data_IF_304618319570
#
_entry.id   IF_304618319570
#
_cell.length_a   1.000
_cell.length_b   1.000
_cell.length_c   1.000
_cell.angle_alpha   90.00
_cell.angle_beta   90.00
_cell.angle_gamma   90.00
#
_symmetry.space_group_name_H-M   'P 1'
#
loop_
_entity.id
_entity.type
_entity.pdbx_description
1 polymer ?
#
# COMPACT_ATOMS: atom_id res chain seq x y z
N UNK A 1 28.39 51.21 33.29
CA UNK A 1 27.12 50.93 33.55
C UNK A 1 26.03 50.82 32.65
N UNK A 2 25.66 49.74 32.07
CA UNK A 2 25.15 49.47 31.00
C UNK A 2 24.15 48.21 31.14
N UNK A 3 23.02 48.96 31.15
CA UNK A 3 21.65 47.94 31.25
C UNK A 3 21.24 48.01 29.80
N UNK A 4 21.20 46.16 29.48
CA UNK A 4 19.84 45.49 28.20
C UNK A 4 18.56 45.05 28.41
N UNK A 5 17.96 45.98 28.35
CA UNK A 5 16.85 45.54 27.97
C UNK A 5 16.57 45.54 26.62
N UNK A 6 16.00 44.29 25.54
CA UNK A 6 14.68 43.61 26.38
C UNK A 6 14.27 42.76 25.28
N UNK A 7 14.96 42.27 24.83
CA UNK A 7 14.39 41.29 23.66
C UNK A 7 12.79 40.35 23.98
N UNK A 8 11.86 40.47 23.33
CA UNK A 8 10.69 39.41 23.55
C UNK A 8 10.69 38.15 22.76
N UNK A 9 10.53 36.96 22.83
CA UNK A 9 10.35 36.11 21.93
C UNK A 9 9.09 36.16 21.47
N UNK A 10 8.57 36.99 20.64
CA UNK A 10 7.09 36.89 20.33
C UNK A 10 6.62 35.87 18.69
N UNK A 11 8.28 35.23 18.66
CA UNK A 11 8.25 34.34 17.00
C UNK A 11 8.11 32.88 17.41
N UNK A 12 7.66 32.62 18.70
CA UNK A 12 7.85 31.08 18.69
C UNK A 12 6.40 30.17 18.48
N UNK A 13 5.35 31.03 18.61
CA UNK A 13 4.04 30.09 18.13
C UNK A 13 3.27 29.89 17.14
N UNK A 14 4.16 30.87 15.86
CA UNK A 14 3.77 30.84 14.22
C UNK A 14 4.61 29.26 13.77
N UNK A 15 5.62 29.02 14.50
CA UNK A 15 6.55 28.04 13.64
C UNK A 15 5.84 26.78 13.73
N UNK A 16 5.21 26.19 14.42
CA UNK A 16 4.62 24.97 13.92
C UNK A 16 3.88 24.43 13.19
N UNK A 17 3.65 24.82 12.12
CA UNK A 17 3.13 24.49 10.95
C UNK A 17 4.21 23.19 10.69
N UNK A 18 3.33 22.32 11.25
CA UNK A 18 4.03 21.11 11.23
C UNK A 18 3.46 20.09 9.73
N UNK A 19 4.37 20.25 9.41
CA UNK A 19 4.43 19.10 8.06
C UNK A 19 4.09 17.79 8.31
N UNK A 20 2.90 17.91 8.39
CA UNK A 20 2.04 16.36 9.30
C UNK A 20 2.12 16.01 7.44
N UNK A 21 2.28 14.42 7.51
CA UNK A 21 2.47 13.67 6.39
C UNK A 21 0.85 13.23 5.66
N UNK A 22 0.67 13.22 4.84
CA UNK A 22 -0.86 12.80 4.40
C UNK A 22 -1.75 11.62 4.84
N UNK A 23 -0.52 10.47 5.54
CA UNK A 23 -1.25 9.75 6.28
C UNK A 23 -1.49 9.97 7.65
N UNK A 24 -1.17 10.71 8.53
CA UNK A 24 -1.10 11.44 9.93
C UNK A 24 -2.19 12.33 10.02
N UNK A 25 -2.47 13.36 8.78
CA UNK A 25 -3.81 13.70 8.55
C UNK A 25 -4.89 12.82 8.63
N UNK A 26 -4.97 11.90 7.34
CA UNK A 26 -5.97 10.30 7.49
C UNK A 26 -5.84 9.92 9.07
N UNK A 27 -4.71 9.57 9.60
CA UNK A 27 -5.18 8.97 11.29
C UNK A 27 -5.86 9.85 12.05
N UNK A 28 -5.38 11.01 12.02
CA UNK A 28 -6.49 12.70 12.74
C UNK A 28 -8.07 12.54 12.47
N UNK A 29 -8.05 12.61 11.17
CA UNK A 29 -9.40 12.51 10.99
C UNK A 29 -10.24 11.47 11.19
N UNK A 30 -9.57 10.36 10.78
CA UNK A 30 -10.20 9.07 11.24
C UNK A 30 -10.45 8.61 13.23
N UNK A 31 -9.14 9.45 14.30
CA UNK A 31 -9.47 9.39 15.57
C UNK A 31 -10.52 9.96 15.76
N UNK A 32 -10.81 11.27 14.96
CA UNK A 32 -12.13 12.42 15.30
C UNK A 32 -13.24 11.59 15.05
N UNK A 33 -13.36 10.78 13.45
CA UNK A 33 -14.73 10.26 13.64
C UNK A 33 -14.76 9.40 14.30
N UNK A 34 -13.92 7.95 14.67
CA UNK A 34 -14.04 7.18 16.00
C UNK A 34 -14.21 7.91 17.07
N UNK A 35 -14.09 8.95 17.68
CA UNK A 35 -14.92 9.81 19.16
C UNK A 35 -16.06 9.78 18.69
N UNK A 36 -16.32 10.96 17.30
CA UNK A 36 -17.64 11.12 17.67
C UNK A 36 -18.90 10.36 17.35
N UNK A 37 -18.12 8.62 16.76
CA UNK A 37 -19.96 7.27 16.47
C UNK A 37 -19.51 7.92 18.14
N UNK A 38 -18.04 7.43 18.58
CA UNK A 38 -18.66 6.50 20.23
C UNK A 38 -19.35 7.80 21.11
N UNK A 39 -19.31 8.82 20.68
CA UNK A 39 -20.16 10.16 21.63
C UNK A 39 -21.63 9.49 21.36
N UNK A 40 -21.83 9.23 20.09
CA UNK A 40 -23.38 9.32 19.46
C UNK A 40 -24.05 7.66 20.27
N UNK A 41 -23.07 6.58 20.62
CA UNK A 41 -23.48 5.57 21.11
C UNK A 41 -23.44 5.85 22.86
N UNK A 42 -22.74 6.58 23.78
CA UNK A 42 -22.73 7.06 24.65
C UNK A 42 -23.68 7.93 25.76
N UNK A 43 -24.23 8.82 24.60
CA UNK A 43 -25.15 10.30 24.61
C UNK A 43 -26.19 10.33 23.15
N UNK A 44 -27.32 8.82 23.81
CA UNK A 44 -28.13 8.41 22.43
C UNK A 44 -29.01 9.49 22.80
N UNK A 45 -29.30 10.39 23.62
CA UNK A 45 -30.48 10.85 23.56
C UNK A 45 -30.08 12.76 23.48
N UNK A 46 -28.76 12.61 23.74
CA UNK A 46 -28.13 13.92 23.43
C UNK A 46 -27.66 14.48 21.40
N UNK A 47 -27.34 13.27 20.51
CA UNK A 47 -27.76 12.67 19.06
C UNK A 47 -28.41 13.45 18.40
N UNK A 48 -30.14 13.36 18.85
CA UNK A 48 -30.91 13.15 18.24
C UNK A 48 -30.73 12.66 16.75
N UNK A 49 -31.66 13.22 15.45
CA UNK A 49 -31.72 13.09 14.32
C UNK A 49 -30.17 12.82 13.55
N UNK A 50 -29.16 14.22 14.27
CA UNK A 50 -27.98 14.61 13.17
C UNK A 50 -26.86 13.06 13.74
N UNK A 51 -27.04 12.70 15.27
CA UNK A 51 -26.16 11.34 15.39
C UNK A 51 -26.53 10.27 14.23
N UNK A 52 -27.63 9.89 13.81
CA UNK A 52 -28.71 9.20 13.16
C UNK A 52 -27.74 9.27 11.36
N UNK A 53 -28.09 10.72 10.99
CA UNK A 53 -27.25 10.74 9.95
C UNK A 53 -25.81 10.38 9.75
N UNK A 54 -24.87 10.83 10.90
CA UNK A 54 -23.78 10.68 11.22
C UNK A 54 -23.27 9.31 10.73
N UNK A 55 -23.85 7.94 11.84
CA UNK A 55 -24.01 6.85 11.11
C UNK A 55 -23.96 6.56 9.99
N UNK A 56 -25.08 6.58 9.59
CA UNK A 56 -25.53 6.28 8.16
C UNK A 56 -24.84 6.76 7.24
N UNK A 57 -24.17 8.01 7.36
CA UNK A 57 -22.98 8.64 6.30
C UNK A 57 -21.89 8.19 6.58
N UNK A 58 -21.85 7.40 7.76
CA UNK A 58 -19.72 6.65 7.68
C UNK A 58 -20.36 5.03 7.38
N UNK A 59 -20.99 4.36 7.56
CA UNK A 59 -21.71 3.51 6.93
C UNK A 59 -21.58 3.63 5.63
N UNK A 60 -21.94 4.29 4.89
CA UNK A 60 -22.37 4.87 3.12
C UNK A 60 -20.46 4.35 2.99
N UNK A 61 -19.91 6.06 3.80
CA UNK A 61 -18.66 6.05 3.42
C UNK A 61 -17.92 4.97 3.44
N UNK A 62 -17.83 3.94 4.74
CA UNK A 62 -17.13 2.48 4.66
C UNK A 62 -17.45 2.02 3.12
N UNK A 63 -18.71 1.38 3.48
CA UNK A 63 -19.65 0.58 2.01
C UNK A 63 -18.81 1.00 0.79
N UNK A 64 -19.09 2.50 0.78
CA UNK A 64 -18.29 3.15 -1.15
C UNK A 64 -16.81 2.76 -0.95
N UNK A 65 -15.85 2.41 0.75
CA UNK A 65 -14.24 2.54 0.22
C UNK A 65 -14.29 1.11 0.03
N UNK A 66 -14.91 -0.03 0.66
CA UNK A 66 -14.60 -1.35 1.05
C UNK A 66 -15.66 -1.58 -1.07
N UNK A 67 -16.06 -1.16 -1.61
CA UNK A 67 -16.49 -1.62 -2.74
C UNK A 67 -15.91 -0.81 -4.36
N UNK A 68 -14.89 0.21 -3.69
CA UNK A 68 -14.14 1.00 -4.49
C UNK A 68 -12.59 -0.28 -4.47
N UNK A 69 -12.32 -0.70 -3.14
CA UNK A 69 -10.86 -1.27 -2.93
C UNK A 69 -11.52 -3.09 -4.07
N UNK A 70 -12.52 -3.73 -3.46
CA UNK A 70 -13.69 -4.58 -4.54
C UNK A 70 -13.19 -4.45 -5.90
N UNK A 71 -13.65 -2.84 -6.14
CA UNK A 71 -13.25 -3.00 -7.84
C UNK A 71 -12.06 -3.01 -8.44
N UNK A 72 -11.66 -2.61 -8.00
CA UNK A 72 -9.67 -2.97 -8.53
C UNK A 72 -9.75 -1.27 -8.80
N UNK A 73 -10.61 -0.56 -8.70
CA UNK A 73 -9.90 1.12 -8.98
C UNK A 73 -9.21 1.61 -8.08
N UNK A 74 -9.21 1.79 -6.63
CA UNK A 74 -7.83 2.19 -5.47
C UNK A 74 -6.85 1.52 -5.56
N UNK A 75 -6.66 0.51 -6.99
CA UNK A 75 -5.16 0.18 -6.42
C UNK A 75 -4.90 0.51 -7.83
N UNK A 76 -3.85 1.17 -7.59
CA UNK A 76 -2.69 1.57 -9.06
C UNK A 76 -2.19 0.02 -9.44
N UNK A 77 -2.24 0.00 -10.62
CA UNK A 77 -1.25 -1.35 -11.47
C UNK A 77 0.39 -1.35 -10.70
N UNK A 78 0.84 -0.39 -10.40
CA UNK A 78 1.88 0.26 -9.92
C UNK A 78 2.27 0.21 -8.87
N UNK A 79 0.87 0.00 -7.36
CA UNK A 79 1.45 -0.07 -5.94
C UNK A 79 1.59 -1.14 -5.47
N UNK A 80 1.03 -2.55 -6.13
CA UNK A 80 1.36 -3.49 -4.95
C UNK A 80 2.35 -4.06 -4.72
N UNK A 81 3.31 -3.62 -5.32
CA UNK A 81 5.24 -4.07 -5.41
C UNK A 81 5.42 -3.47 -4.38
N UNK A 82 5.08 -2.05 -3.91
CA UNK A 82 5.91 -1.65 -2.99
C UNK A 82 4.99 -1.74 -1.57
N UNK A 83 4.35 -2.35 -1.83
CA UNK A 83 2.97 -2.84 -0.54
C UNK A 83 3.78 -3.65 0.13
N UNK A 84 4.02 -5.27 -0.51
CA UNK A 84 4.09 -6.00 -0.56
C UNK A 84 5.96 -6.54 -0.52
N UNK A 85 6.73 -5.14 -1.01
CA UNK A 85 8.39 -5.26 -0.58
C UNK A 85 8.76 -5.36 0.52
N UNK A 86 8.85 -4.62 1.19
CA UNK A 86 9.12 -5.15 2.95
C UNK A 86 8.75 -6.20 3.60
N UNK A 87 7.52 -7.18 3.18
CA UNK A 87 7.32 -8.15 3.91
C UNK A 87 8.00 -9.23 2.13
N UNK A 88 8.23 -9.14 1.47
CA UNK A 88 9.00 -9.94 0.58
C UNK A 88 10.17 -10.04 0.45
N UNK A 89 11.14 -9.13 1.07
CA UNK A 89 12.21 -8.53 1.19
C UNK A 89 13.31 -9.14 2.45
N UNK A 90 11.90 -9.68 3.07
CA UNK A 90 12.85 -10.35 4.69
C UNK A 90 12.27 -12.32 4.11
N UNK A 91 12.15 -12.11 3.41
CA UNK A 91 11.91 -14.01 2.43
C UNK A 91 13.09 -14.23 2.40
N UNK A 92 13.12 -15.73 2.95
CA UNK A 92 14.24 -16.48 2.01
C UNK A 92 14.29 -16.85 0.88
N UNK A 93 12.54 -17.51 0.57
CA UNK A 93 12.45 -17.74 -1.04
C UNK A 93 12.60 -16.91 -2.03
N UNK A 94 13.11 -16.91 -3.14
CA UNK A 94 13.05 -16.46 -4.28
C UNK A 94 11.90 -16.10 -4.86
N UNK A 95 11.47 -14.80 -5.08
CA UNK A 95 10.01 -14.57 -4.87
C UNK A 95 10.75 -12.96 -6.39
N UNK A 96 9.55 -12.87 -7.52
CA UNK A 96 9.59 -12.05 -8.52
C UNK A 96 8.16 -12.15 -8.57
N UNK A 97 7.23 -10.96 -8.67
CA UNK A 97 6.35 -9.68 -9.21
C UNK A 97 6.65 -10.11 -10.41
N UNK A 98 5.46 -10.28 -11.61
CA UNK A 98 5.21 -10.04 -13.15
C UNK A 98 4.46 -9.02 -13.70
N UNK A 99 4.58 -7.97 -14.57
CA UNK A 99 3.25 -7.62 -14.78
C UNK A 99 2.53 -8.50 -16.38
N UNK A 100 1.17 -8.56 -16.54
CA UNK A 100 0.87 -9.37 -17.66
C UNK A 100 1.75 -9.00 -18.96
N UNK A 101 2.37 -8.27 -19.17
CA UNK A 101 3.30 -8.06 -20.44
C UNK A 101 4.91 -9.12 -20.21
N UNK A 102 4.86 -9.55 -18.91
CA UNK A 102 6.24 -10.58 -18.25
C UNK A 102 7.27 -9.47 -18.00
N UNK A 103 6.94 -8.63 -18.11
CA UNK A 103 8.04 -7.68 -17.29
C UNK A 103 8.17 -7.98 -15.76
N UNK A 104 9.48 -7.67 -15.27
CA UNK A 104 9.65 -7.72 -13.66
C UNK A 104 9.16 -6.51 -12.59
N UNK A 105 7.79 -6.34 -12.14
CA UNK A 105 7.52 -5.03 -11.52
C UNK A 105 8.39 -4.99 -9.99
N UNK A 106 8.72 -6.86 -9.31
CA UNK A 106 9.47 -6.49 -8.34
C UNK A 106 9.99 -7.78 -8.62
N UNK A 107 11.14 -7.91 -7.44
CA UNK A 107 12.25 -8.85 -7.15
C UNK A 107 12.40 -8.58 -5.94
N UNK A 108 12.48 -9.70 -5.12
CA UNK A 108 12.88 -9.66 -3.78
C UNK A 108 14.53 -9.80 -3.94
N UNK A 109 15.77 -9.85 -2.60
CA UNK A 109 17.12 -9.76 -2.74
C UNK A 109 17.29 -11.63 -2.97
N UNK A 110 16.50 -12.32 -2.30
CA UNK A 110 16.30 -13.75 -2.84
C UNK A 110 16.68 -14.23 -4.29
N UNK A 111 15.70 -13.63 -4.71
CA UNK A 111 15.66 -13.90 -6.07
C UNK A 111 16.99 -13.12 -6.97
N UNK A 112 17.20 -11.85 -6.50
CA UNK A 112 18.87 -11.52 -7.05
C UNK A 112 19.72 -12.05 -6.61
N UNK A 113 19.45 -13.16 -5.83
CA UNK A 113 21.03 -13.96 -5.42
C UNK A 113 21.22 -15.03 -6.01
N UNK A 114 19.41 -15.71 -6.25
CA UNK A 114 19.71 -16.91 -7.23
C UNK A 114 20.14 -16.62 -8.50
N UNK A 115 19.40 -15.88 -9.24
CA UNK A 115 19.64 -15.51 -11.10
C UNK A 115 20.59 -14.59 -11.30
N UNK A 116 21.13 -13.59 -10.24
CA UNK A 116 21.55 -12.54 -10.77
C UNK A 116 21.25 -11.26 -11.50
N UNK A 117 21.83 -11.09 -11.83
CA UNK A 117 21.65 -9.35 -13.19
C UNK A 117 21.28 -9.59 -14.36
N UNK A 118 20.19 -9.25 -15.24
CA UNK A 118 20.38 -9.81 -16.68
C UNK A 118 21.69 -8.77 -17.49
N UNK A 119 21.96 -9.44 -18.71
CA UNK A 119 22.86 -8.84 -19.23
C UNK A 119 22.95 -7.33 -19.39
N UNK A 120 21.40 -6.91 -19.30
CA UNK A 120 21.14 -5.48 -19.14
C UNK A 120 20.94 -4.77 -18.29
N UNK A 121 21.63 -5.25 -17.15
CA UNK A 121 22.10 -4.11 -15.78
C UNK A 121 20.98 -4.60 -15.15
N UNK A 122 19.53 -4.96 -15.54
CA UNK A 122 17.99 -5.44 -14.65
C UNK A 122 17.82 -6.53 -13.99
N UNK A 123 16.63 -6.87 -13.59
CA UNK A 123 16.57 -8.46 -12.88
C UNK A 123 16.30 -9.16 -14.08
N UNK A 124 16.62 -10.24 -13.75
CA UNK A 124 16.24 -11.42 -14.73
C UNK A 124 15.07 -11.78 -14.85
N UNK A 125 14.60 -11.80 -16.05
CA UNK A 125 13.02 -12.58 -16.30
C UNK A 125 13.19 -13.80 -15.84
N UNK A 126 11.65 -14.23 -15.17
CA UNK A 126 11.71 -15.90 -14.63
C UNK A 126 12.10 -16.24 -16.29
N UNK A 127 11.32 -16.14 -17.29
CA UNK A 127 11.35 -16.68 -18.56
C UNK A 127 13.20 -16.96 -18.88
N UNK A 128 13.87 -16.00 -18.52
CA UNK A 128 15.04 -16.12 -18.88
C UNK A 128 15.92 -17.10 -17.63
N UNK A 129 15.47 -16.99 -16.57
CA UNK A 129 15.98 -17.46 -15.29
C UNK A 129 15.64 -19.07 -15.71
N UNK A 130 14.86 -19.70 -15.88
CA UNK A 130 14.19 -21.10 -15.75
C UNK A 130 14.28 -21.38 -17.25
N UNK A 131 15.42 -20.78 -18.39
CA UNK A 131 15.43 -21.55 -19.80
C UNK A 131 16.47 -22.54 -19.86
N UNK A 132 16.86 -22.60 -18.77
CA UNK A 132 17.37 -24.40 -18.93
C UNK A 132 16.85 -25.52 -18.64
N UNK A 133 15.62 -25.30 -17.54
CA UNK A 133 14.51 -26.51 -17.68
C UNK A 133 13.11 -26.28 -18.87
N UNK A 134 13.41 -27.16 -19.51
CA UNK A 134 11.90 -27.32 -20.51
C UNK A 134 11.00 -27.42 -19.53
N UNK A 135 10.55 -28.05 -18.65
CA UNK A 135 9.84 -28.23 -17.83
C UNK A 135 9.00 -27.38 -17.06
N UNK A 136 9.93 -26.52 -15.96
CA UNK A 136 9.80 -25.23 -15.40
C UNK A 136 9.04 -24.16 -16.16
N UNK A 137 9.85 -24.34 -17.62
CA UNK A 137 9.86 -23.18 -18.82
C UNK A 137 8.11 -23.50 -19.60
N UNK A 138 7.88 -24.78 -19.24
CA UNK A 138 6.71 -25.06 -20.22
C UNK A 138 5.63 -24.86 -18.92
N UNK A 139 5.98 -25.05 -17.32
CA UNK A 139 4.85 -24.65 -16.60
C UNK A 139 4.70 -23.04 -16.24
N UNK A 140 5.76 -22.33 -16.84
CA UNK A 140 5.23 -20.80 -16.53
C UNK A 140 5.41 -20.46 -17.79
N UNK A 141 5.27 -20.79 -19.26
CA UNK A 141 4.01 -20.71 -20.00
C UNK A 141 2.73 -20.36 -19.94
N UNK A 142 2.35 -22.16 -19.04
CA UNK A 142 0.94 -21.89 -18.56
C UNK A 142 0.68 -20.88 -17.55
N UNK A 143 1.48 -20.79 -16.55
CA UNK A 143 0.97 -19.33 -15.62
C UNK A 143 0.61 -18.18 -16.48
N UNK A 144 1.74 -17.81 -17.42
CA UNK A 144 1.39 -16.51 -18.21
C UNK A 144 0.71 -16.58 -19.02
N UNK A 145 -0.07 -17.75 -19.29
CA UNK A 145 -1.36 -18.17 -20.84
C UNK A 145 -2.28 -17.39 -19.40
N UNK A 146 -2.78 -18.00 -18.60
CA UNK A 146 -3.36 -18.18 -17.39
C UNK A 146 -3.81 -16.79 -16.74
N UNK A 147 -2.58 -15.83 -16.55
CA UNK A 147 -2.50 -14.56 -16.17
C UNK A 147 -3.17 -13.63 -17.51
N UNK A 148 -3.19 -13.96 -18.91
CA UNK A 148 -3.23 -13.69 -19.63
C UNK A 148 -4.85 -13.42 -20.02
N UNK A 149 -5.41 -14.50 -19.48
CA UNK A 149 -6.78 -14.72 -20.04
C UNK A 149 -7.75 -14.18 -18.53
N UNK A 150 -6.77 -13.79 -17.65
CA UNK A 150 -7.36 -13.34 -16.51
C UNK A 150 -8.10 -14.08 -15.49
N UNK A 151 -7.31 -15.61 -15.36
CA UNK A 151 -7.32 -16.76 -14.50
C UNK A 151 -6.29 -16.85 -13.58
N UNK A 152 -6.51 -17.02 -12.48
CA UNK A 152 -6.28 -17.68 -11.16
C UNK A 152 -5.23 -18.95 -11.10
N UNK A 153 -4.01 -19.35 -11.56
CA UNK A 153 -3.53 -20.37 -11.75
C UNK A 153 -2.34 -20.30 -11.03
N UNK A 154 -1.89 -21.75 -10.40
CA UNK A 154 -0.65 -22.16 -9.83
C UNK A 154 -0.13 -22.96 -10.19
N UNK A 155 1.56 -23.27 -9.75
CA UNK A 155 2.21 -24.79 -10.67
C UNK A 155 3.15 -24.43 -9.42
N UNK A 156 3.44 -25.84 -8.90
CA UNK A 156 4.52 -25.80 -7.77
C UNK A 156 5.58 -26.27 -8.86
N UNK A 157 6.93 -25.52 -8.75
CA UNK A 157 8.31 -25.63 -9.36
C UNK A 157 9.11 -26.16 -8.38
#
# INVERSE_FOLDING_TARGET
MTTPAGDAPASSLLALRAKLSSGQWALGLFAVACLAGLAVIVFPAAAGLGGLLFLVGLTLCGAGLMFAISSGRLVPPEAPARLFGAALDTDQRACAITAPDGSIAYANPAWRKTFGASSSGGEVLPVAGFSGDAETAQRLYRLVRAASLKETHEEEL
#
